data_IF_111782290811
#
_entry.id   IF_111782290811
#
_cell.length_a   1.000
_cell.length_b   1.000
_cell.length_c   1.000
_cell.angle_alpha   90.00
_cell.angle_beta   90.00
_cell.angle_gamma   90.00
#
_symmetry.space_group_name_H-M   'P 1'
#
loop_
_entity.id
_entity.type
_entity.pdbx_description
1 polymer ?
#
# COMPACT_ATOMS: atom_id res chain seq x y z
N UNK A 1 45.06 -20.53 7.90
CA UNK A 1 44.36 -19.50 7.74
C UNK A 1 42.69 -19.36 7.21
N UNK A 2 41.52 -19.91 7.95
CA UNK A 2 40.30 -19.62 7.06
C UNK A 2 40.78 -18.18 6.28
N UNK A 3 39.61 -18.32 4.49
CA UNK A 3 39.95 -17.46 3.79
C UNK A 3 38.76 -16.39 4.21
N UNK A 4 38.90 -15.11 4.49
CA UNK A 4 38.05 -14.25 4.34
C UNK A 4 37.08 -14.01 3.54
N UNK A 5 35.54 -13.49 4.11
CA UNK A 5 34.70 -14.21 2.44
C UNK A 5 34.90 -12.54 1.35
N UNK A 6 35.80 -11.87 1.18
CA UNK A 6 36.26 -10.88 1.02
C UNK A 6 37.21 -11.04 -0.17
N UNK A 7 38.09 -11.52 0.55
CA UNK A 7 38.98 -12.84 -0.33
C UNK A 7 38.80 -13.56 -1.44
N UNK A 8 37.71 -14.58 -0.81
CA UNK A 8 36.46 -15.15 -1.50
C UNK A 8 36.04 -14.28 -2.71
N UNK A 9 35.21 -13.27 -1.93
CA UNK A 9 34.94 -12.52 -3.40
C UNK A 9 35.77 -12.05 -4.05
N UNK A 10 36.83 -11.46 -3.91
CA UNK A 10 37.43 -11.37 -4.91
C UNK A 10 38.06 -12.47 -6.41
N UNK A 11 38.83 -13.48 -5.52
CA UNK A 11 39.32 -14.62 -6.54
C UNK A 11 37.70 -14.55 -7.41
N UNK A 12 36.61 -15.33 -6.46
CA UNK A 12 35.51 -15.76 -7.22
C UNK A 12 35.22 -13.95 -8.19
N UNK A 13 34.96 -13.26 -8.13
CA UNK A 13 34.90 -12.06 -8.80
C UNK A 13 35.66 -11.95 -10.59
N UNK A 14 36.87 -12.50 -10.06
CA UNK A 14 38.05 -12.17 -10.93
C UNK A 14 37.92 -13.52 -12.30
N UNK A 15 37.25 -14.50 -11.99
CA UNK A 15 36.87 -15.71 -12.75
C UNK A 15 35.71 -15.07 -13.45
N UNK A 16 34.60 -14.68 -12.49
CA UNK A 16 33.39 -14.02 -13.45
C UNK A 16 33.89 -12.80 -14.23
N UNK A 17 34.82 -12.03 -13.93
CA UNK A 17 35.25 -10.70 -15.06
C UNK A 17 35.59 -11.51 -16.91
N UNK A 18 36.35 -12.69 -16.22
CA UNK A 18 37.61 -13.18 -17.05
C UNK A 18 36.60 -13.70 -18.17
N UNK A 19 35.57 -14.28 -18.05
CA UNK A 19 34.58 -15.14 -18.48
C UNK A 19 33.48 -14.70 -19.65
N UNK A 20 33.43 -13.43 -18.08
CA UNK A 20 32.58 -11.67 -19.49
C UNK A 20 33.36 -11.62 -20.64
N UNK A 21 34.40 -11.34 -20.28
CA UNK A 21 35.63 -10.67 -21.31
C UNK A 21 35.98 -11.44 -22.62
N UNK A 22 35.91 -12.97 -22.03
CA UNK A 22 35.73 -13.97 -23.31
C UNK A 22 34.84 -13.77 -24.32
N UNK A 23 33.15 -13.80 -23.31
CA UNK A 23 32.37 -14.11 -24.01
C UNK A 23 31.92 -12.55 -25.35
N UNK A 24 32.68 -11.41 -24.19
CA UNK A 24 32.30 -10.43 -25.48
C UNK A 24 33.25 -10.47 -26.72
N UNK A 25 35.00 -11.35 -26.33
CA UNK A 25 35.48 -11.31 -27.48
C UNK A 25 35.72 -12.85 -28.32
N UNK A 26 34.28 -13.69 -28.28
CA UNK A 26 34.37 -14.81 -29.05
C UNK A 26 34.10 -14.68 -30.15
N UNK A 27 33.23 -13.53 -30.94
CA UNK A 27 33.33 -13.37 -32.28
C UNK A 27 32.94 -12.29 -32.94
N UNK A 28 31.94 -11.91 -33.34
CA UNK A 28 31.28 -10.51 -33.99
C UNK A 28 30.14 -9.94 -33.25
N UNK A 29 29.64 -10.98 -32.64
CA UNK A 29 28.24 -11.06 -32.01
C UNK A 29 28.74 -11.88 -30.69
N UNK A 30 28.33 -10.62 -29.23
CA UNK A 30 29.02 -11.65 -28.58
C UNK A 30 27.88 -12.29 -27.64
N UNK A 31 28.29 -13.57 -27.01
CA UNK A 31 27.11 -14.52 -25.86
C UNK A 31 26.88 -14.05 -24.95
N UNK A 32 25.40 -13.05 -25.56
CA UNK A 32 24.58 -11.93 -24.81
C UNK A 32 24.10 -12.92 -23.60
N UNK A 33 23.81 -14.48 -23.98
CA UNK A 33 23.49 -15.10 -22.64
C UNK A 33 24.06 -15.25 -21.65
N UNK A 34 25.27 -16.01 -21.90
CA UNK A 34 26.50 -16.01 -21.29
C UNK A 34 26.94 -14.88 -20.27
N UNK A 35 27.27 -13.79 -21.05
CA UNK A 35 27.23 -12.24 -20.34
C UNK A 35 26.30 -12.25 -19.31
N UNK A 36 24.81 -12.65 -19.29
CA UNK A 36 23.80 -12.30 -18.48
C UNK A 36 24.11 -13.16 -17.01
N UNK A 37 24.46 -14.69 -17.42
CA UNK A 37 24.36 -15.26 -16.70
C UNK A 37 25.88 -15.03 -15.72
N UNK A 38 26.84 -14.58 -16.46
CA UNK A 38 28.49 -14.11 -15.50
C UNK A 38 28.29 -12.96 -14.51
N UNK A 39 27.69 -12.01 -14.77
CA UNK A 39 27.05 -10.71 -14.00
C UNK A 39 25.76 -11.16 -13.27
N UNK A 40 25.02 -12.25 -13.41
CA UNK A 40 24.02 -12.23 -12.55
C UNK A 40 25.18 -12.75 -11.10
N UNK A 41 26.14 -13.58 -11.36
CA UNK A 41 26.75 -14.64 -10.43
C UNK A 41 27.65 -13.60 -9.97
N UNK A 42 28.15 -12.49 -10.36
CA UNK A 42 29.15 -11.50 -10.13
C UNK A 42 28.35 -10.42 -9.21
N UNK A 43 27.13 -10.61 -9.12
CA UNK A 43 26.14 -9.29 -8.74
C UNK A 43 25.81 -10.21 -7.18
N UNK A 44 25.36 -11.19 -7.80
CA UNK A 44 25.35 -12.23 -6.14
C UNK A 44 26.40 -12.39 -5.43
N UNK A 45 27.14 -12.62 -5.69
CA UNK A 45 28.59 -12.64 -4.47
C UNK A 45 28.88 -11.08 -4.15
N UNK A 46 29.00 -10.11 -5.09
CA UNK A 46 29.28 -9.09 -4.30
C UNK A 46 28.19 -8.57 -3.32
N UNK A 47 26.97 -9.31 -3.41
CA UNK A 47 25.97 -8.75 -2.23
C UNK A 47 26.19 -9.37 -1.36
N UNK A 48 26.69 -11.40 -1.16
CA UNK A 48 26.88 -11.66 -0.42
C UNK A 48 28.01 -10.63 0.58
N UNK A 49 29.10 -10.41 -0.03
CA UNK A 49 30.36 -9.62 0.57
C UNK A 49 30.08 -8.13 0.97
N UNK A 50 28.92 -7.69 1.07
CA UNK A 50 28.21 -6.78 1.51
C UNK A 50 28.92 -5.19 0.33
N UNK A 51 29.18 -5.64 -0.86
CA UNK A 51 29.58 -4.75 -1.93
C UNK A 51 28.84 -4.17 -2.74
N UNK A 52 28.00 -3.08 -2.13
CA UNK A 52 26.45 -2.73 -2.54
C UNK A 52 26.61 -2.16 -4.24
N UNK A 53 28.00 -1.29 -4.27
CA UNK A 53 27.81 -0.35 -5.03
C UNK A 53 28.58 -1.15 -6.56
N UNK A 54 29.46 -2.63 -6.40
CA UNK A 54 30.17 -3.68 -7.48
C UNK A 54 28.84 -4.78 -7.76
N UNK A 55 27.60 -4.40 -6.93
CA UNK A 55 26.72 -5.12 -7.03
C UNK A 55 25.57 -4.14 -8.10
N UNK A 56 25.35 -3.20 -7.91
CA UNK A 56 24.81 -2.49 -8.76
C UNK A 56 25.72 -2.03 -10.39
N UNK A 57 27.04 -2.07 -10.16
CA UNK A 57 27.63 -2.01 -11.50
C UNK A 57 27.33 -3.26 -12.50
N UNK A 58 27.38 -4.66 -11.48
CA UNK A 58 27.27 -5.86 -12.29
C UNK A 58 25.76 -5.93 -12.92
N UNK A 59 25.02 -4.94 -12.11
CA UNK A 59 23.36 -4.97 -12.38
C UNK A 59 23.28 -4.75 -13.86
N UNK A 60 24.14 -3.70 -13.98
CA UNK A 60 24.15 -2.57 -15.60
C UNK A 60 24.34 -3.89 -16.47
N UNK A 61 25.71 -4.22 -16.16
CA UNK A 61 25.83 -5.14 -17.22
C UNK A 61 24.75 -6.71 -17.42
N UNK A 62 24.50 -6.68 -16.80
CA UNK A 62 23.47 -7.79 -16.46
C UNK A 62 21.84 -7.63 -17.42
N UNK A 63 21.98 -5.99 -16.82
CA UNK A 63 20.39 -5.70 -17.66
C UNK A 63 20.75 -5.13 -19.26
N UNK A 64 22.23 -4.52 -19.75
CA UNK A 64 22.18 -4.28 -21.36
C UNK A 64 22.52 -6.03 -21.92
N UNK A 65 23.14 -6.94 -21.07
CA UNK A 65 22.99 -8.25 -21.92
C UNK A 65 21.51 -8.65 -21.94
N UNK A 66 20.46 -8.73 -20.79
CA UNK A 66 19.35 -8.96 -21.08
C UNK A 66 18.56 -8.27 -22.25
N UNK A 67 18.75 -6.77 -22.31
CA UNK A 67 18.12 -6.05 -23.78
C UNK A 67 18.93 -6.61 -25.47
N UNK A 68 20.45 -7.42 -24.89
CA UNK A 68 20.75 -8.05 -26.12
C UNK A 68 19.98 -9.61 -26.33
N UNK A 69 19.66 -10.29 -25.60
CA UNK A 69 19.10 -11.29 -25.64
C UNK A 69 17.46 -10.75 -26.24
N UNK A 70 17.28 -9.95 -25.64
CA UNK A 70 16.02 -9.67 -25.86
C UNK A 70 15.53 -8.86 -27.33
N UNK A 71 16.75 -8.76 -28.16
CA UNK A 71 16.68 -8.17 -29.35
C UNK A 71 16.05 -6.23 -29.36
N UNK A 72 16.14 -6.12 -27.98
CA UNK A 72 15.58 -4.23 -27.76
C UNK A 72 17.13 -3.12 -27.98
N UNK A 73 18.21 -4.03 -28.19
CA UNK A 73 19.29 -3.39 -28.28
C UNK A 73 20.72 -3.85 -29.71
N UNK A 74 20.89 -3.28 -30.33
CA UNK A 74 21.86 -3.61 -31.37
C UNK A 74 22.81 -3.09 -30.63
N UNK A 75 23.57 -4.64 -31.10
CA UNK A 75 25.11 -4.57 -31.14
C UNK A 75 26.00 -4.46 -32.00
N UNK A 76 26.93 -2.89 -31.79
CA UNK A 76 27.84 -2.04 -32.31
C UNK A 76 28.55 -1.84 -31.34
N UNK A 77 29.59 -1.23 -32.35
CA UNK A 77 31.13 -0.33 -31.91
C UNK A 77 31.10 -0.16 -30.34
N UNK A 78 29.78 1.15 -30.35
CA UNK A 78 29.94 1.93 -29.26
C UNK A 78 29.33 1.00 -27.96
N UNK A 79 28.32 -0.05 -28.03
CA UNK A 79 27.78 -0.89 -27.29
C UNK A 79 29.19 -1.59 -26.58
N UNK A 80 29.96 -2.08 -27.59
CA UNK A 80 30.97 -3.16 -26.92
C UNK A 80 32.03 -2.16 -26.91
N UNK A 81 31.88 -1.02 -27.57
CA UNK A 81 33.75 -0.13 -25.71
C UNK A 81 32.93 0.30 -24.75
N UNK A 82 31.64 0.28 -24.76
CA UNK A 82 30.86 0.81 -23.53
C UNK A 82 30.87 -0.12 -22.21
N UNK A 83 30.58 -1.56 -22.88
CA UNK A 83 30.86 -2.73 -22.60
C UNK A 83 32.28 -3.33 -21.99
N UNK A 84 33.14 -2.91 -22.66
CA UNK A 84 34.57 -3.17 -22.26
C UNK A 84 35.31 -2.47 -20.96
N UNK A 85 34.59 -1.23 -21.50
CA UNK A 85 34.99 0.00 -20.92
C UNK A 85 34.34 -0.69 -19.06
N UNK A 86 33.22 -0.63 -19.42
CA UNK A 86 32.69 -0.99 -17.99
C UNK A 86 33.48 -2.22 -17.49
N UNK A 87 33.29 -3.56 -17.60
CA UNK A 87 33.84 -4.54 -17.29
C UNK A 87 35.52 -3.92 -16.78
N UNK A 88 36.38 -3.16 -17.30
CA UNK A 88 37.72 -3.04 -16.96
C UNK A 88 37.74 -1.90 -15.30
N UNK A 89 36.61 -1.27 -15.49
CA UNK A 89 36.88 -0.99 -13.87
C UNK A 89 35.80 -1.24 -12.83
N UNK A 90 34.94 -2.32 -13.08
CA UNK A 90 33.78 -3.06 -12.52
C UNK A 90 35.44 -4.41 -11.63
N UNK A 91 36.58 -4.43 -12.66
CA UNK A 91 37.59 -5.14 -12.27
C UNK A 91 38.64 -4.43 -11.21
N UNK A 92 38.38 -2.99 -11.60
CA UNK A 92 39.33 -2.13 -10.63
C UNK A 92 38.68 -1.88 -9.26
N UNK A 93 37.24 -1.86 -9.70
CA UNK A 93 36.82 -1.70 -8.28
C UNK A 93 36.74 -3.03 -7.32
N UNK A 94 36.55 -4.20 -8.11
CA UNK A 94 36.89 -5.33 -7.39
C UNK A 94 38.28 -5.93 -6.73
N UNK A 95 39.46 -4.91 -7.43
CA UNK A 95 40.50 -5.26 -6.93
C UNK A 95 41.36 -4.40 -5.59
N UNK A 96 40.10 -3.38 -5.76
CA UNK A 96 40.38 -1.90 -4.77
C UNK A 96 39.71 -2.64 -3.49
N UNK A 97 38.94 -3.53 -3.46
CA UNK A 97 37.94 -4.14 -1.88
C UNK A 97 38.29 -4.02 -0.83
N UNK A 98 39.79 -4.26 -0.59
CA UNK A 98 40.43 -4.45 0.20
C UNK A 98 40.91 -2.41 1.01
N UNK A 99 41.05 -1.81 0.42
CA UNK A 99 41.37 -0.83 0.24
C UNK A 99 40.36 0.91 -0.62
N UNK A 100 39.00 0.36 0.10
CA UNK A 100 38.31 0.95 -1.28
C UNK A 100 38.05 2.35 -1.53
N UNK A 101 38.30 3.24 -2.54
CA UNK A 101 38.31 4.30 -3.49
C UNK A 101 36.82 5.13 -2.81
N UNK A 102 36.82 6.29 -2.12
CA UNK A 102 35.69 6.94 -1.34
C UNK A 102 34.86 7.25 -2.43
N UNK A 103 35.21 7.12 -3.75
CA UNK A 103 34.58 7.58 -4.80
C UNK A 103 34.01 6.25 -5.49
N UNK A 104 33.84 4.94 -5.13
CA UNK A 104 32.77 3.97 -5.78
C UNK A 104 31.84 4.18 -5.39
N UNK A 105 30.71 4.61 -5.17
CA UNK A 105 29.45 4.74 -5.55
C UNK A 105 29.38 5.41 -6.72
N UNK A 106 29.63 6.45 -6.87
CA UNK A 106 29.78 6.93 -7.96
C UNK A 106 29.96 6.69 -9.19
N UNK A 107 31.52 6.06 -8.95
CA UNK A 107 32.10 5.45 -10.32
C UNK A 107 31.17 3.92 -10.77
N UNK A 108 30.59 3.62 -9.66
CA UNK A 108 29.17 2.26 -10.00
C UNK A 108 27.89 2.75 -10.51
N UNK A 109 27.72 4.15 -10.71
CA UNK A 109 26.60 4.85 -11.02
C UNK A 109 27.05 5.53 -12.54
N UNK A 110 28.28 5.99 -12.63
CA UNK A 110 28.84 5.73 -14.12
C UNK A 110 28.21 5.31 -14.74
N UNK A 111 28.45 3.57 -14.51
CA UNK A 111 28.68 2.89 -15.18
C UNK A 111 27.60 2.17 -15.27
N UNK A 112 26.41 2.34 -14.79
CA UNK A 112 24.91 1.85 -15.24
C UNK A 112 24.76 3.24 -15.71
N UNK A 113 24.45 4.12 -15.72
CA UNK A 113 24.51 5.49 -16.55
C UNK A 113 24.54 5.08 -17.99
N UNK A 114 26.24 4.70 -17.96
CA UNK A 114 27.05 4.80 -19.31
C UNK A 114 26.29 3.12 -20.20
N UNK A 115 25.85 2.39 -19.51
CA UNK A 115 25.53 0.89 -19.71
C UNK A 115 23.74 1.43 -20.02
N UNK A 116 22.91 2.15 -19.10
CA UNK A 116 21.60 2.75 -19.47
C UNK A 116 20.94 3.66 -20.59
N UNK A 117 21.95 4.36 -21.04
CA UNK A 117 21.69 5.84 -21.83
C UNK A 117 21.89 5.06 -23.37
N UNK A 118 22.38 4.06 -23.80
CA UNK A 118 22.14 4.06 -25.14
C UNK A 118 19.79 3.77 -25.51
N UNK A 119 19.81 4.57 -24.98
CA UNK A 119 18.81 5.19 -25.54
C UNK A 119 17.85 3.88 -26.97
N UNK A 120 16.47 3.90 -26.40
CA UNK A 120 15.94 3.69 -28.12
C UNK A 120 16.05 4.46 -28.85
N UNK A 121 16.35 4.79 -30.25
CA UNK A 121 16.64 6.30 -30.95
C UNK A 121 15.51 6.76 -31.08
N UNK A 122 15.71 8.28 -30.56
CA UNK A 122 14.69 9.21 -29.84
C UNK A 122 13.49 8.61 -31.00
N UNK A 123 12.19 8.77 -30.44
CA UNK A 123 11.13 8.51 -31.46
C UNK A 123 11.41 9.79 -32.75
N UNK A 124 11.48 8.83 -34.26
CA UNK A 124 10.86 10.05 -35.04
C UNK A 124 9.95 11.12 -34.83
N UNK A 125 9.82 12.04 -35.53
CA UNK A 125 9.11 13.54 -35.11
C UNK A 125 7.60 12.98 -35.56
N UNK A 126 6.81 13.42 -34.77
CA UNK A 126 5.18 12.85 -34.69
C UNK A 126 4.61 12.88 -35.76
N UNK A 127 4.84 13.69 -36.87
CA UNK A 127 4.07 13.68 -38.49
C UNK A 127 4.97 12.92 -39.53
N UNK A 128 5.82 12.02 -38.93
CA UNK A 128 6.85 11.32 -39.63
C UNK A 128 5.80 9.55 -39.98
N UNK A 129 5.85 9.13 -41.03
CA UNK A 129 5.74 7.62 -41.76
C UNK A 129 6.37 6.85 -40.35
N UNK A 130 7.29 6.93 -40.24
CA UNK A 130 8.94 6.41 -39.39
C UNK A 130 7.50 6.18 -37.39
N UNK A 131 7.68 7.20 -37.04
CA UNK A 131 7.13 7.75 -35.76
C UNK A 131 5.55 7.01 -35.63
N UNK A 132 5.32 6.68 -36.68
CA UNK A 132 3.66 6.00 -36.80
C UNK A 132 4.22 4.20 -36.92
N UNK A 133 5.28 3.94 -37.97
CA UNK A 133 5.54 2.79 -37.89
C UNK A 133 6.41 2.21 -36.72
N UNK A 134 6.96 2.87 -36.27
CA UNK A 134 7.86 2.36 -34.97
C UNK A 134 6.28 2.26 -33.51
N UNK A 135 5.63 3.41 -33.52
CA UNK A 135 4.69 3.40 -32.21
C UNK A 135 3.83 2.63 -32.62
N UNK A 136 3.36 1.42 -33.82
CA UNK A 136 2.46 0.41 -34.44
C UNK A 136 3.36 -0.86 -33.91
N UNK A 137 4.50 -0.72 -34.17
CA UNK A 137 5.23 -1.64 -33.63
C UNK A 137 5.55 -1.76 -32.17
N UNK A 138 5.78 -0.81 -31.17
CA UNK A 138 5.70 -0.60 -29.51
C UNK A 138 3.77 -1.38 -29.41
N UNK A 139 3.19 -0.98 -30.22
CA UNK A 139 1.27 -1.57 -29.50
C UNK A 139 1.30 -2.88 -29.98
N UNK A 140 1.93 -3.48 -31.15
CA UNK A 140 1.93 -4.94 -31.33
C UNK A 140 2.70 -5.49 -30.69
N UNK A 141 3.86 -4.92 -30.00
CA UNK A 141 4.49 -5.90 -29.00
C UNK A 141 3.74 -5.93 -27.70
N UNK A 142 3.41 -4.66 -27.04
CA UNK A 142 2.55 -4.64 -26.34
C UNK A 142 0.89 -5.91 -25.75
N UNK A 143 0.68 -5.69 -27.43
CA UNK A 143 -0.53 -6.73 -26.99
C UNK A 143 -0.22 -7.45 -27.40
N UNK A 144 0.90 -8.14 -27.90
CA UNK A 144 1.70 -10.00 -27.72
C UNK A 144 1.76 -10.20 -26.69
N UNK A 145 2.54 -9.40 -25.17
CA UNK A 145 2.97 -9.11 -24.04
C UNK A 145 1.17 -9.56 -23.33
N UNK A 146 0.61 -8.64 -23.69
CA UNK A 146 -0.93 -8.92 -23.17
C UNK A 146 -1.57 -10.19 -23.12
N UNK A 147 -1.20 -11.00 -24.60
CA UNK A 147 -1.87 -12.24 -24.77
C UNK A 147 -0.84 -13.50 -24.38
N UNK A 148 0.59 -12.97 -23.94
CA UNK A 148 1.44 -14.11 -23.10
C UNK A 148 0.67 -14.03 -22.06
N UNK A 149 0.65 -13.45 -21.22
CA UNK A 149 -0.16 -12.58 -19.97
C UNK A 149 -1.06 -13.23 -19.59
N UNK A 150 -2.26 -13.07 -20.17
CA UNK A 150 -3.36 -14.02 -20.06
C UNK A 150 -3.36 -15.05 -20.10
N UNK A 151 -2.81 -15.73 -20.78
CA UNK A 151 -2.25 -17.25 -20.97
C UNK A 151 -1.83 -17.71 -19.26
N UNK A 152 -0.94 -17.13 -19.03
CA UNK A 152 -0.54 -17.24 -17.64
C UNK A 152 -1.90 -17.00 -16.24
N UNK A 153 -2.03 -15.84 -16.35
CA UNK A 153 -3.02 -15.49 -15.45
C UNK A 153 -4.57 -16.22 -15.65
N UNK A 154 -4.91 -16.77 -16.67
CA UNK A 154 -6.15 -17.47 -16.90
C UNK A 154 -5.65 -18.99 -16.22
N UNK A 155 -4.40 -19.24 -16.16
CA UNK A 155 -4.15 -20.58 -14.99
C UNK A 155 -3.59 -20.41 -13.81
N UNK A 156 -2.93 -19.39 -13.49
CA UNK A 156 -2.87 -18.61 -12.42
C UNK A 156 -3.37 -17.14 -12.06
N UNK A 157 -4.18 -16.95 -11.44
CA UNK A 157 -5.03 -15.64 -11.48
C UNK A 157 -3.97 -15.09 -10.12
N UNK A 158 -3.40 -16.02 -9.46
CA UNK A 158 -2.83 -15.14 -8.35
C UNK A 158 -0.87 -14.47 -8.81
N UNK A 159 -0.99 -14.88 -9.93
CA UNK A 159 0.87 -14.90 -10.27
C UNK A 159 0.83 -12.92 -10.74
N UNK A 160 1.52 -12.47 -10.21
CA UNK A 160 1.98 -11.62 -10.49
C UNK A 160 3.09 -10.42 -10.97
N UNK A 161 3.71 -11.39 -11.54
CA UNK A 161 5.24 -11.39 -12.70
C UNK A 161 3.91 -10.96 -14.07
N UNK A 162 2.58 -11.99 -14.48
CA UNK A 162 2.83 -11.18 -15.73
C UNK A 162 1.94 -10.00 -15.73
N UNK A 163 1.62 -9.29 -15.05
CA UNK A 163 1.21 -8.26 -14.09
C UNK A 163 1.85 -6.82 -13.86
N UNK A 164 2.95 -6.81 -13.66
CA UNK A 164 4.15 -6.24 -13.60
C UNK A 164 5.47 -6.09 -14.54
N UNK A 165 5.15 -7.19 -15.76
CA UNK A 165 5.90 -6.84 -17.04
C UNK A 165 4.84 -5.97 -17.75
N UNK A 166 3.95 -6.24 -18.03
CA UNK A 166 2.61 -5.71 -18.08
C UNK A 166 2.86 -3.78 -17.47
N UNK A 167 2.96 -3.72 -17.20
CA UNK A 167 3.05 -2.57 -16.45
C UNK A 167 4.48 -1.86 -16.70
N UNK A 168 5.91 -2.23 -17.09
CA UNK A 168 6.99 -2.10 -17.36
C UNK A 168 7.06 -1.44 -19.06
N UNK A 169 5.76 -2.39 -19.33
CA UNK A 169 5.98 -1.97 -21.10
C UNK A 169 4.42 -0.84 -21.16
N UNK A 170 4.09 -1.00 -20.63
CA UNK A 170 3.56 0.87 -20.51
C UNK A 170 3.55 2.01 -20.33
N UNK A 171 4.63 1.98 -19.16
CA UNK A 171 5.38 3.34 -19.00
C UNK A 171 5.96 3.98 -19.87
N UNK A 172 6.48 3.35 -20.67
CA UNK A 172 7.28 3.69 -21.65
C UNK A 172 6.61 4.43 -22.68
N UNK A 173 5.36 3.73 -23.12
CA UNK A 173 4.35 4.31 -24.14
C UNK A 173 3.41 5.73 -23.51
N UNK A 174 3.56 5.55 -22.19
CA UNK A 174 3.00 7.07 -21.63
C UNK A 174 3.76 8.34 -21.74
N UNK A 175 5.04 7.86 -21.58
CA UNK A 175 6.02 8.86 -21.78
C UNK A 175 6.27 9.40 -23.67
N UNK A 176 5.72 8.65 -24.37
CA UNK A 176 5.05 9.37 -25.76
C UNK A 176 4.20 10.12 -26.08
N UNK A 177 4.94 11.73 -26.18
CA UNK A 177 3.77 13.04 -26.90
C UNK A 177 2.40 12.26 -27.52
N UNK A 178 1.45 12.09 -27.28
CA UNK A 178 0.25 12.18 -28.61
C UNK A 178 -0.41 10.83 -28.16
N UNK A 179 0.39 9.93 -27.79
CA UNK A 179 -0.27 8.47 -27.14
C UNK A 179 -1.93 8.75 -26.98
N UNK A 180 -1.64 9.19 -25.65
CA UNK A 180 -2.85 9.18 -25.22
C UNK A 180 -4.48 10.00 -26.14
N UNK A 181 -3.77 10.54 -27.25
CA UNK A 181 -4.84 11.50 -27.95
C UNK A 181 -5.13 10.37 -28.95
N UNK A 182 -4.10 9.14 -29.31
CA UNK A 182 -4.85 8.17 -30.21
C UNK A 182 -5.82 7.80 -29.81
N UNK A 183 -7.29 7.07 -30.63
CA UNK A 183 -8.58 6.55 -30.05
C UNK A 183 -8.19 5.31 -30.13
N UNK A 184 -9.19 4.83 -28.72
CA UNK A 184 -8.72 3.38 -28.46
C UNK A 184 -7.46 3.33 -27.74
N UNK A 185 -6.20 3.57 -28.10
CA UNK A 185 -5.06 3.33 -27.20
C UNK A 185 -4.84 3.84 -25.74
N UNK A 186 -5.05 5.50 -25.70
CA UNK A 186 -5.54 5.98 -24.37
C UNK A 186 -5.96 5.11 -23.47
N UNK A 187 -7.10 5.20 -23.66
CA UNK A 187 -8.32 4.27 -23.19
C UNK A 187 -7.95 3.18 -22.67
N UNK A 188 -7.64 2.22 -23.31
CA UNK A 188 -6.92 0.41 -23.55
C UNK A 188 -5.78 0.89 -22.41
N UNK A 189 -4.66 1.73 -22.83
CA UNK A 189 -3.49 1.54 -21.88
C UNK A 189 -3.93 2.61 -20.27
N UNK A 190 -4.46 3.17 -20.00
CA UNK A 190 -5.42 3.60 -19.02
C UNK A 190 -5.86 2.85 -17.94
N UNK A 191 -6.51 1.88 -18.42
CA UNK A 191 -7.42 1.15 -17.97
C UNK A 191 -6.54 0.01 -17.98
N UNK A 192 -5.34 -0.56 -18.29
CA UNK A 192 -4.39 -1.68 -18.17
C UNK A 192 -3.86 -1.11 -17.02
N UNK A 193 -3.27 0.02 -16.65
CA UNK A 193 -2.35 0.70 -15.95
C UNK A 193 -3.27 0.67 -14.54
N UNK A 194 -4.42 0.90 -14.32
CA UNK A 194 -5.32 1.64 -13.12
C UNK A 194 -5.92 0.01 -12.96
N UNK A 195 -6.26 -0.42 -13.81
CA UNK A 195 -6.95 -1.58 -13.13
C UNK A 195 -5.48 -3.04 -12.43
N UNK A 196 -4.64 -2.78 -13.02
CA UNK A 196 -3.25 -3.70 -12.78
C UNK A 196 -2.78 -2.97 -11.19
N UNK A 197 -2.60 -1.76 -10.86
CA UNK A 197 -2.59 -1.03 -9.70
C UNK A 197 -3.68 -1.42 -9.11
N UNK A 198 -5.15 -1.45 -9.08
CA UNK A 198 -5.83 -1.67 -8.53
C UNK A 198 -5.65 -2.94 -7.97
N UNK A 199 -5.31 -4.25 -8.48
CA UNK A 199 -4.95 -5.16 -8.31
C UNK A 199 -4.04 -5.56 -7.39
N UNK A 200 -2.53 -4.41 -7.75
CA UNK A 200 -1.49 -4.67 -6.30
C UNK A 200 -1.78 -4.08 -5.26
N UNK A 201 -2.53 -3.16 -5.21
CA UNK A 201 -2.48 -2.43 -4.14
C UNK A 201 -3.86 -3.04 -2.81
N UNK A 202 -5.07 -4.01 -3.84
CA UNK A 202 -5.88 -4.71 -2.91
C UNK A 202 -5.39 -6.18 -2.63
N UNK A 203 -3.96 -6.67 -3.42
CA UNK A 203 -3.64 -8.12 -3.13
C UNK A 203 -4.73 -8.97 -3.97
N UNK A 204 -6.01 -8.81 -4.44
CA UNK A 204 -7.10 -8.68 -5.18
C UNK A 204 -6.75 -10.16 -6.68
N UNK A 205 -7.09 -11.11 -6.75
CA UNK A 205 -7.07 -12.57 -7.78
C UNK A 205 -7.27 -11.45 -9.19
N UNK A 206 -7.40 -11.58 -10.32
CA UNK A 206 -7.18 -11.62 -11.43
C UNK A 206 -8.96 -12.19 -11.73
N UNK A 207 -10.08 -12.05 -11.81
CA UNK A 207 -10.96 -12.85 -12.04
C UNK A 207 -11.36 -12.25 -13.15
N UNK A 208 -12.64 -12.81 -13.87
CA UNK A 208 -13.06 -12.78 -15.17
C UNK A 208 -13.30 -11.73 -16.02
N UNK A 209 -13.31 -10.70 -15.01
CA UNK A 209 -13.84 -9.11 -15.84
C UNK A 209 -12.78 -8.43 -16.01
N UNK A 210 -11.52 -8.65 -15.64
CA UNK A 210 -10.37 -8.04 -15.99
C UNK A 210 -9.87 -9.14 -16.93
N UNK A 211 -10.01 -9.94 -17.00
CA UNK A 211 -9.42 -10.91 -18.42
C UNK A 211 -10.50 -10.51 -19.35
N UNK A 212 -11.75 -10.31 -19.46
CA UNK A 212 -12.53 -9.30 -20.45
C UNK A 212 -12.12 -8.25 -20.98
N UNK A 213 -11.42 -7.49 -20.06
CA UNK A 213 -10.89 -6.15 -19.88
C UNK A 213 -9.24 -5.93 -20.81
N UNK A 214 -9.03 -6.99 -20.19
CA UNK A 214 -7.43 -7.16 -20.81
C UNK A 214 -7.34 -7.92 -22.44
N UNK A 215 -8.21 -8.70 -22.51
CA UNK A 215 -8.75 -9.11 -23.74
C UNK A 215 -9.58 -7.91 -25.03
N UNK A 216 -10.23 -6.99 -24.41
CA UNK A 216 -10.68 -6.45 -25.30
C UNK A 216 -9.21 -4.90 -25.58
N UNK A 217 -8.77 -5.03 -24.66
CA UNK A 217 -8.03 -4.05 -24.65
C UNK A 217 -6.84 -4.29 -25.75
N UNK A 218 -6.15 -5.40 -25.58
CA UNK A 218 -5.11 -6.01 -26.26
C UNK A 218 -5.64 -6.00 -28.12
N UNK A 219 -7.43 -6.47 -28.46
CA UNK A 219 -7.86 -6.48 -29.62
C UNK A 219 -7.42 -4.75 -29.79
N UNK A 220 -7.83 -3.86 -29.15
CA UNK A 220 -7.71 -2.38 -29.83
C UNK A 220 -6.16 -1.28 -30.06
N UNK A 221 -5.38 -2.50 -29.17
CA UNK A 221 -4.11 -1.74 -29.50
C UNK A 221 -3.90 -2.57 -30.45
N UNK A 222 -4.08 -4.06 -31.11
CA UNK A 222 -3.76 -5.03 -32.32
C UNK A 222 -4.06 -3.95 -33.54
N UNK A 223 -5.63 -4.03 -33.75
CA UNK A 223 -6.35 -2.69 -34.63
C UNK A 223 -5.48 -1.79 -35.05
N UNK A 224 -5.13 -0.95 -33.68
CA UNK A 224 -4.40 0.49 -34.21
C UNK A 224 -3.20 0.04 -34.47
N UNK A 225 -2.38 -1.37 -33.95
CA UNK A 225 -0.92 -1.03 -34.58
C UNK A 225 -0.94 -1.36 -35.83
N UNK A 226 -2.58 -2.15 -36.21
CA UNK A 226 -2.01 -2.77 -37.74
C UNK A 226 -2.06 -1.34 -38.93
N UNK A 227 -3.30 -0.93 -38.44
CA UNK A 227 -3.07 0.53 -39.00
C UNK A 227 -2.10 1.48 -39.18
N UNK A 228 -1.59 2.06 -38.52
CA UNK A 228 -0.28 2.34 -37.93
C UNK A 228 0.78 1.76 -38.91
N UNK A 229 1.40 0.25 -39.08
CA UNK A 229 2.35 -0.08 -39.80
C UNK A 229 1.65 0.06 -41.34
N UNK A 230 0.70 -0.39 -41.28
CA UNK A 230 0.07 -0.04 -42.54
C UNK A 230 0.61 1.34 -43.12
N UNK A 231 0.77 2.39 -42.10
CA UNK A 231 0.91 3.71 -42.99
C UNK A 231 -0.31 4.91 -42.34
N UNK A 232 -1.57 4.16 -41.76
CA UNK A 232 -2.81 4.32 -42.58
C UNK A 232 -3.15 5.52 -40.65
N UNK A 233 -4.15 6.12 -40.84
CA UNK A 233 -4.13 7.05 -39.73
C UNK A 233 -5.38 5.94 -38.67
N UNK A 234 -5.22 6.25 -37.72
CA UNK A 234 -6.07 4.83 -36.66
C UNK A 234 -7.49 5.64 -37.23
N UNK A 235 -8.42 4.53 -37.51
CA UNK A 235 -9.55 4.76 -37.72
C UNK A 235 -10.87 4.93 -36.59
N UNK A 236 -10.82 5.94 -36.15
CA UNK A 236 -11.49 6.53 -34.59
C UNK A 236 -12.83 5.88 -34.39
N UNK A 237 -13.13 4.78 -34.07
CA UNK A 237 -14.32 4.01 -34.10
C UNK A 237 -14.22 4.21 -32.54
N UNK A 238 -14.81 5.46 -32.09
CA UNK A 238 -15.01 5.73 -30.16
C UNK A 238 -15.88 4.64 -29.78
N UNK A 239 -16.46 3.65 -30.74
CA UNK A 239 -17.22 2.39 -29.57
C UNK A 239 -15.99 1.82 -29.50
N UNK A 240 -14.92 1.26 -29.38
CA UNK A 240 -13.42 0.37 -28.83
C UNK A 240 -13.27 1.18 -27.64
N UNK A 241 -13.11 2.71 -27.73
CA UNK A 241 -12.97 3.29 -26.28
C UNK A 241 -14.05 3.50 -25.25
N UNK A 242 -15.07 3.67 -25.80
CA UNK A 242 -16.29 3.68 -24.31
C UNK A 242 -16.28 2.16 -24.33
N UNK A 243 -16.47 1.17 -24.85
CA UNK A 243 -16.52 -0.35 -24.38
C UNK A 243 -15.25 -0.33 -23.21
N UNK A 244 -13.97 -0.15 -23.61
CA UNK A 244 -12.81 -0.15 -22.79
C UNK A 244 -13.22 0.63 -21.32
N UNK A 245 -14.01 1.74 -21.32
CA UNK A 245 -13.98 2.10 -20.43
C UNK A 245 -15.16 2.12 -19.24
N UNK A 246 -15.83 1.51 -20.22
CA UNK A 246 -17.45 0.73 -19.07
C UNK A 246 -16.80 -0.21 -18.72
N UNK A 247 -16.09 -1.58 -19.46
CA UNK A 247 -15.68 -2.56 -18.97
C UNK A 247 -14.23 -2.37 -17.56
N UNK A 248 -13.78 -0.98 -17.59
CA UNK A 248 -13.05 -0.29 -16.52
C UNK A 248 -13.54 -0.31 -15.50
N UNK A 249 -14.70 0.68 -15.86
CA UNK A 249 -15.50 0.97 -14.29
C UNK A 249 -16.27 0.40 -13.73
N UNK A 250 -17.58 -1.10 -14.97
CA UNK A 250 -17.21 -2.25 -14.09
C UNK A 250 -16.32 -3.18 -13.55
N UNK A 251 -15.27 -3.18 -13.52
CA UNK A 251 -13.91 -4.10 -13.19
C UNK A 251 -13.72 -3.50 -11.47
N UNK A 252 -13.57 -1.88 -11.41
CA UNK A 252 -13.28 -1.45 -10.63
C UNK A 252 -14.23 -0.83 -10.00
N UNK A 253 -15.64 -1.03 -9.81
CA UNK A 253 -16.83 -1.14 -9.18
C UNK A 253 -17.15 -2.40 -8.72
N UNK A 254 -16.83 -3.40 -9.34
CA UNK A 254 -17.05 -4.98 -8.45
C UNK A 254 -15.53 -5.31 -7.65
N UNK A 255 -14.92 -4.42 -8.00
CA UNK A 255 -13.57 -4.42 -7.00
C UNK A 255 -13.85 -3.66 -5.75
N UNK A 256 -14.87 -2.55 -5.72
CA UNK A 256 -14.80 -1.95 -4.60
C UNK A 256 -16.46 -2.64 -3.64
N UNK A 257 -17.46 -3.17 -4.84
CA UNK A 257 -18.41 -4.10 -3.74
C UNK A 257 -18.63 -5.08 -3.37
N UNK A 258 -16.77 -5.93 -3.89
CA UNK A 258 -17.14 -7.29 -3.26
C UNK A 258 -16.17 -6.59 -1.57
N UNK A 259 -17.39 -6.78 -0.59
CA UNK A 259 -17.04 -6.45 0.88
C UNK A 259 -16.54 -8.09 1.21
N UNK A 260 -15.05 -8.06 1.48
CA UNK A 260 -14.25 -9.45 1.51
C UNK A 260 -14.88 -10.47 2.62
N UNK A 261 -16.12 -10.90 2.70
CA UNK A 261 -16.16 -12.22 3.55
C UNK A 261 -15.33 -12.46 3.82
N UNK A 262 -14.69 -12.80 4.83
CA UNK A 262 -13.57 -14.04 5.28
C UNK A 262 -14.19 -15.15 5.73
N UNK A 263 -13.49 -15.76 5.29
CA UNK A 263 -13.61 -17.41 6.05
C UNK A 263 -14.10 -17.48 7.20
N UNK A 264 -12.83 -17.05 8.14
CA UNK A 264 -13.51 -16.70 9.24
C UNK A 264 -15.20 -15.74 9.76
N UNK A 265 -15.60 -15.50 8.87
CA UNK A 265 -16.97 -15.01 8.97
C UNK A 265 -18.02 -16.01 8.95
N UNK A 266 -17.58 -16.87 7.89
CA UNK A 266 -18.40 -17.85 7.73
C UNK A 266 -18.85 -19.02 8.47
N UNK A 267 -18.54 -19.25 9.66
CA UNK A 267 -18.41 -19.49 10.68
C UNK A 267 -19.56 -19.27 11.79
N UNK A 268 -20.44 -20.20 12.34
CA UNK A 268 -21.20 -19.68 12.98
C UNK A 268 -20.71 -19.55 14.64
N UNK A 269 -21.47 -18.73 15.44
CA UNK A 269 -21.14 -17.87 16.65
C UNK A 269 -21.43 -19.37 17.96
N UNK A 270 -22.00 -20.32 17.20
CA UNK A 270 -22.33 -21.35 18.56
C UNK A 270 -21.29 -22.59 18.56
N UNK A 271 -20.72 -23.07 19.91
CA UNK A 271 -19.96 -23.81 19.81
C UNK A 271 -20.98 -25.44 19.27
N UNK A 272 -20.97 -25.27 17.71
CA UNK A 272 -21.93 -26.88 17.33
C UNK A 272 -20.56 -27.78 17.23
N UNK A 273 -20.96 -28.57 16.73
CA UNK A 273 -20.17 -29.79 16.03
C UNK A 273 -19.30 -29.71 15.14
N UNK A 274 -18.70 -28.31 14.99
CA UNK A 274 -18.00 -27.91 13.56
C UNK A 274 -16.95 -27.43 13.73
N UNK A 275 -16.30 -27.36 14.14
CA UNK A 275 -14.91 -26.95 15.07
C UNK A 275 -14.14 -28.18 15.54
N UNK A 276 -13.39 -29.19 14.48
CA UNK A 276 -12.48 -30.34 14.61
C UNK A 276 -11.33 -29.65 15.28
N UNK A 277 -11.36 -30.13 16.76
CA UNK A 277 -9.99 -29.77 17.17
C UNK A 277 -8.71 -28.75 16.77
N UNK A 278 -8.22 -27.87 16.79
CA UNK A 278 -7.13 -27.22 16.03
C UNK A 278 -5.94 -27.61 16.91
N UNK A 279 -4.89 -28.83 15.92
CA UNK A 279 -3.99 -29.25 16.25
C UNK A 279 -3.18 -27.76 16.97
N UNK A 280 -2.93 -27.88 18.01
CA UNK A 280 -2.14 -27.17 18.90
C UNK A 280 -0.64 -27.19 18.36
N UNK A 281 0.34 -26.49 18.29
CA UNK A 281 1.78 -26.65 18.14
C UNK A 281 2.38 -27.39 19.01
N UNK A 282 3.30 -28.33 18.90
CA UNK A 282 4.14 -28.55 19.79
C UNK A 282 4.80 -27.67 21.23
N UNK A 283 4.73 -27.81 22.16
CA UNK A 283 5.25 -27.01 23.42
C UNK A 283 6.35 -26.65 23.11
N UNK A 284 6.58 -25.47 22.27
CA UNK A 284 8.24 -24.93 22.90
C UNK A 284 8.34 -24.46 23.93
N UNK A 285 9.31 -23.62 24.96
CA UNK A 285 10.05 -23.82 25.81
C UNK A 285 9.05 -22.86 26.80
N UNK A 286 8.02 -22.42 26.48
CA UNK A 286 7.33 -21.29 27.25
C UNK A 286 5.59 -21.87 27.45
N UNK A 287 4.81 -21.41 28.21
CA UNK A 287 3.23 -21.28 28.31
C UNK A 287 2.91 -20.57 27.49
N UNK A 288 1.72 -21.48 26.49
CA UNK A 288 1.00 -20.94 25.50
C UNK A 288 0.06 -19.71 26.09
N UNK A 289 -0.41 -19.82 27.09
CA UNK A 289 -0.64 -18.80 27.85
C UNK A 289 -0.01 -17.34 27.79
N UNK A 290 0.88 -17.36 27.86
CA UNK A 290 2.35 -16.45 28.02
C UNK A 290 2.48 -15.90 26.68
N UNK A 291 2.91 -17.02 25.77
CA UNK A 291 2.84 -16.39 24.60
C UNK A 291 1.88 -15.67 23.52
N UNK A 292 0.65 -16.32 23.94
CA UNK A 292 -1.04 -15.56 23.29
C UNK A 292 -1.00 -14.21 24.36
N UNK A 293 -0.72 -13.89 25.53
CA UNK A 293 -1.04 -12.54 26.32
C UNK A 293 -0.03 -11.65 25.61
N UNK A 294 1.53 -12.20 25.27
CA UNK A 294 2.16 -11.15 24.62
C UNK A 294 1.92 -10.57 23.32
N UNK A 295 1.33 -11.64 22.63
CA UNK A 295 0.94 -11.38 21.08
C UNK A 295 -0.10 -10.55 21.25
N UNK A 296 -1.36 -10.59 21.86
CA UNK A 296 -2.13 -10.22 22.11
C UNK A 296 -1.98 -8.60 22.80
N UNK A 297 -1.51 -8.59 23.65
CA UNK A 297 -0.96 -6.78 23.95
C UNK A 297 -0.17 -6.11 23.22
N UNK A 298 0.86 -6.68 22.22
CA UNK A 298 0.90 -6.18 21.22
C UNK A 298 -0.08 -5.73 20.47
N UNK A 299 -1.30 -6.43 19.85
CA UNK A 299 -1.69 -6.38 18.85
C UNK A 299 -2.77 -5.36 19.79
N UNK A 300 -3.30 -5.26 20.76
CA UNK A 300 -3.96 -4.42 21.64
C UNK A 300 -3.15 -2.46 21.55
N UNK A 301 -1.96 -2.97 21.96
CA UNK A 301 -1.11 -1.75 21.73
C UNK A 301 -1.09 -1.01 20.28
N UNK A 302 -1.39 -1.94 18.88
CA UNK A 302 -1.11 -1.03 17.48
C UNK A 302 -3.27 -1.03 17.67
N UNK A 303 -3.80 -1.39 18.23
CA UNK A 303 -5.22 -1.18 17.81
C UNK A 303 -5.06 0.10 18.87
N UNK A 304 -4.61 0.37 19.76
CA UNK A 304 -4.75 1.68 20.86
C UNK A 304 -4.01 3.03 20.14
N UNK A 305 -3.10 2.29 19.48
CA UNK A 305 -2.32 3.86 18.32
C UNK A 305 -3.19 4.03 16.90
N UNK A 306 -3.79 3.07 16.88
CA UNK A 306 -4.35 3.46 15.71
C UNK A 306 -5.74 4.40 15.65
N UNK A 307 -6.22 4.02 16.99
CA UNK A 307 -8.22 4.24 18.11
C UNK A 307 -7.63 5.67 17.99
N UNK A 308 -6.93 6.01 18.97
CA UNK A 308 -6.08 7.29 19.09
C UNK A 308 -5.78 8.49 17.86
N UNK A 309 -5.38 7.73 16.80
CA UNK A 309 -4.88 8.33 15.34
C UNK A 309 -6.39 8.69 14.94
N UNK A 310 -7.04 7.65 14.68
CA UNK A 310 -8.67 8.31 13.88
C UNK A 310 -9.07 9.16 15.26
N UNK A 311 -9.07 9.22 16.44
CA UNK A 311 -9.74 10.14 17.40
C UNK A 311 -9.47 11.37 17.25
N UNK A 312 -7.93 11.89 16.22
CA UNK A 312 -7.69 12.81 16.79
C UNK A 312 -7.71 13.73 14.78
N UNK A 313 -7.40 13.03 13.94
CA UNK A 313 -7.24 12.70 12.26
C UNK A 313 -8.79 12.92 11.68
N UNK A 314 -9.05 13.80 11.26
CA UNK A 314 -10.35 13.69 10.30
C UNK A 314 -9.64 13.36 8.76
N UNK A 315 -8.24 13.10 8.67
CA UNK A 315 -7.97 12.89 7.19
C UNK A 315 -7.06 11.58 7.01
N UNK A 316 -7.74 10.93 5.78
CA UNK A 316 -7.29 9.29 5.82
C UNK A 316 -8.27 8.48 7.14
N UNK A 317 -8.89 9.22 7.46
CA UNK A 317 -10.00 8.26 8.71
C UNK A 317 -10.65 7.09 8.25
N UNK A 318 -10.44 7.13 6.76
CA UNK A 318 -11.00 5.68 6.38
C UNK A 318 -10.06 4.54 6.18
N UNK A 319 -8.74 5.24 5.93
CA UNK A 319 -7.45 3.91 5.79
C UNK A 319 -7.43 3.89 7.19
N UNK A 320 -7.61 4.42 8.23
CA UNK A 320 -6.82 4.12 9.35
C UNK A 320 -7.90 3.40 10.43
N UNK A 321 -9.23 3.70 9.65
CA UNK A 321 -10.65 2.80 10.30
C UNK A 321 -9.94 0.97 9.40
N UNK A 322 -9.42 0.56 8.23
CA UNK A 322 -9.37 0.01 7.66
C UNK A 322 -8.42 -1.20 8.44
N UNK A 323 -7.06 -0.38 8.77
CA UNK A 323 -6.39 -0.72 9.58
C UNK A 323 -6.64 -1.34 10.98
N UNK A 324 -7.29 -0.45 11.27
CA UNK A 324 -7.93 -1.01 12.76
C UNK A 324 -9.04 -1.93 12.73
N UNK A 325 -9.89 -2.08 12.05
CA UNK A 325 -10.81 -3.51 11.64
C UNK A 325 -9.71 -4.27 11.13
N UNK A 326 -8.66 -4.34 10.80
CA UNK A 326 -7.75 -5.33 10.56
C UNK A 326 -6.58 -6.07 11.99
N UNK A 327 -7.01 -4.84 12.52
CA UNK A 327 -6.07 -5.19 13.64
C UNK A 327 -7.14 -5.89 14.53
N UNK A 328 -8.23 -5.59 15.21
CA UNK A 328 -9.31 -6.21 15.62
C UNK A 328 -9.25 -8.15 15.05
N UNK A 329 -9.38 -7.45 13.70
CA UNK A 329 -9.25 -9.17 13.31
C UNK A 329 -8.39 -10.07 13.51
N UNK A 330 -7.29 -9.48 13.34
CA UNK A 330 -5.76 -10.46 13.82
C UNK A 330 -6.23 -10.35 15.68
N UNK A 331 -6.36 -9.72 16.29
CA UNK A 331 -6.86 -10.00 17.88
C UNK A 331 -7.82 -11.39 17.64
N UNK A 332 -8.70 -11.15 17.26
CA UNK A 332 -9.79 -12.40 17.06
C UNK A 332 -9.10 -14.06 16.86
N UNK A 333 -8.63 -13.61 15.68
CA UNK A 333 -8.23 -14.78 14.73
C UNK A 333 -7.35 -15.46 16.01
N UNK A 334 -6.35 -14.68 16.42
CA UNK A 334 -5.68 -15.18 17.72
C UNK A 334 -6.49 -15.72 18.69
N UNK A 335 -7.31 -15.04 19.57
CA UNK A 335 -7.84 -15.24 20.90
C UNK A 335 -8.60 -16.51 20.09
N UNK A 336 -9.02 -17.00 19.44
CA UNK A 336 -9.90 -18.29 18.97
C UNK A 336 -9.05 -19.25 18.61
N UNK A 337 -7.61 -18.96 18.90
CA UNK A 337 -7.12 -20.15 18.39
C UNK A 337 -6.14 -20.94 19.66
N UNK A 338 -6.05 -19.63 20.61
CA UNK A 338 -5.89 -19.92 21.87
C UNK A 338 -7.03 -20.23 23.09
N UNK A 339 -7.97 -20.31 22.43
CA UNK A 339 -9.14 -20.78 23.78
C UNK A 339 -9.69 -19.48 24.34
N UNK A 340 -9.40 -18.26 23.96
CA UNK A 340 -9.87 -17.01 24.40
C UNK A 340 -11.24 -16.79 23.60
N UNK A 341 -12.33 -17.49 23.10
CA UNK A 341 -13.42 -17.08 22.11
C UNK A 341 -14.29 -15.97 22.85
N UNK A 342 -14.12 -15.56 24.34
CA UNK A 342 -15.27 -14.72 24.43
C UNK A 342 -14.42 -13.26 24.26
N UNK A 343 -13.01 -12.95 24.17
CA UNK A 343 -12.27 -11.98 23.94
C UNK A 343 -12.66 -11.92 22.19
N UNK A 344 -12.32 -12.82 21.65
CA UNK A 344 -12.59 -13.28 20.48
C UNK A 344 -13.87 -12.31 19.75
N UNK A 345 -14.66 -12.76 20.12
CA UNK A 345 -16.39 -11.92 20.13
C UNK A 345 -16.26 -10.64 20.62
N UNK A 346 -15.99 -10.08 21.27
CA UNK A 346 -15.90 -8.85 21.71
C UNK A 346 -15.16 -8.15 20.83
N UNK A 347 -13.73 -8.77 20.22
CA UNK A 347 -12.54 -8.11 19.13
C UNK A 347 -13.65 -7.98 17.51
N UNK A 348 -14.28 -8.99 17.37
CA UNK A 348 -15.23 -9.02 16.14
C UNK A 348 -16.08 -8.19 15.91
N UNK A 349 -16.99 -7.99 16.83
CA UNK A 349 -17.68 -6.80 17.16
C UNK A 349 -17.29 -5.49 17.11
N UNK A 350 -16.00 -5.01 17.87
CA UNK A 350 -15.68 -3.85 17.66
C UNK A 350 -14.89 -3.57 16.38
N UNK A 351 -14.70 -4.29 15.23
CA UNK A 351 -14.00 -4.55 14.18
C UNK A 351 -15.06 -3.93 13.48
N UNK A 352 -16.10 -5.30 13.30
CA UNK A 352 -17.52 -4.75 12.67
C UNK A 352 -18.23 -3.42 12.88
N UNK A 353 -18.16 -3.10 14.21
CA UNK A 353 -18.76 -1.50 14.55
C UNK A 353 -17.63 -0.43 13.53
N UNK A 354 -16.47 -0.40 13.72
CA UNK A 354 -16.09 0.29 12.77
C UNK A 354 -15.81 0.21 11.16
N UNK A 355 -16.01 -1.09 11.10
CA UNK A 355 -16.37 -1.15 9.54
C UNK A 355 -17.71 -0.69 8.99
N UNK A 356 -18.83 -0.38 9.69
CA UNK A 356 -20.17 -0.35 9.83
C UNK A 356 -20.06 1.02 9.40
N UNK A 357 -18.97 2.16 10.11
CA UNK A 357 -18.87 3.12 10.10
C UNK A 357 -18.41 4.14 9.02
N UNK A 358 -17.58 3.01 8.16
CA UNK A 358 -16.74 3.32 7.03
C UNK A 358 -17.29 4.67 5.86
N UNK A 359 -18.33 3.89 5.88
CA UNK A 359 -19.15 4.95 4.92
C UNK A 359 -20.29 6.32 5.14
N UNK A 360 -20.07 6.26 6.92
CA UNK A 360 -20.71 7.08 8.18
C UNK A 360 -19.99 8.98 7.75
N UNK A 361 -20.28 10.11 7.71
CA UNK A 361 -19.52 10.57 7.50
C UNK A 361 -18.02 10.60 9.02
N UNK A 362 -17.00 11.35 8.76
CA UNK A 362 -15.58 11.61 9.45
C UNK A 362 -15.89 11.33 10.92
N UNK A 363 -16.60 12.11 11.72
CA UNK A 363 -16.82 12.84 12.93
C UNK A 363 -17.52 11.69 13.52
N UNK A 364 -18.00 10.40 12.82
CA UNK A 364 -18.79 9.53 13.36
C UNK A 364 -17.42 8.18 13.76
N UNK A 365 -16.69 8.28 12.56
CA UNK A 365 -15.25 7.11 12.61
C UNK A 365 -15.17 7.64 13.65
N UNK A 366 -14.58 9.14 14.48
CA UNK A 366 -14.35 9.62 15.48
C UNK A 366 -14.82 9.09 16.87
N UNK A 367 -16.09 9.31 16.84
CA UNK A 367 -16.74 9.25 18.12
C UNK A 367 -16.80 7.72 18.31
N UNK A 368 -16.63 6.89 17.12
CA UNK A 368 -16.40 5.33 17.64
C UNK A 368 -14.86 4.84 17.96
N UNK A 369 -14.38 5.53 17.55
CA UNK A 369 -12.82 5.74 17.62
C UNK A 369 -12.49 5.95 19.54
N UNK A 370 -13.36 7.32 19.89
CA UNK A 370 -13.24 7.66 21.13
C UNK A 370 -14.00 6.63 21.87
N UNK A 371 -15.05 6.21 21.57
CA UNK A 371 -16.12 5.37 22.71
C UNK A 371 -15.03 3.80 22.65
N UNK A 372 -14.65 3.59 22.19
CA UNK A 372 -13.66 1.94 21.75
C UNK A 372 -12.47 2.04 22.94
N UNK A 373 -12.25 3.52 23.32
CA UNK A 373 -10.85 3.56 24.20
C UNK A 373 -11.94 2.48 25.50
N UNK A 374 -12.62 2.69 26.06
CA UNK A 374 -13.38 1.57 27.02
C UNK A 374 -12.97 0.64 27.10
N UNK A 375 -13.39 0.18 25.91
CA UNK A 375 -13.53 -1.18 25.38
C UNK A 375 -12.19 -2.26 25.40
N UNK A 376 -11.10 -1.01 24.75
CA UNK A 376 -10.20 -1.75 24.57
C UNK A 376 -9.27 -1.54 26.03
N UNK A 377 -9.60 -1.01 26.96
CA UNK A 377 -9.10 -0.87 28.06
C UNK A 377 -9.56 -2.00 28.60
N UNK A 378 -10.89 -2.72 28.65
CA UNK A 378 -11.63 -3.86 29.55
C UNK A 378 -10.54 -4.94 28.74
N UNK A 379 -10.31 -4.97 27.49
CA UNK A 379 -9.91 -6.28 26.88
C UNK A 379 -8.31 -6.19 27.30
N UNK A 380 -7.76 -4.93 27.80
CA UNK A 380 -6.36 -5.22 28.07
C UNK A 380 -6.36 -5.95 29.78
N UNK A 381 -7.47 -5.36 31.05
CA UNK A 381 -7.65 -6.42 31.68
C UNK A 381 -8.07 -7.71 32.19
N UNK A 382 -8.70 -7.89 30.93
CA UNK A 382 -8.81 -9.45 30.81
C UNK A 382 -7.44 -10.42 30.20
N UNK A 383 -6.20 -9.76 29.50
CA UNK A 383 -5.10 -10.11 29.56
C UNK A 383 -4.52 -10.58 30.86
N UNK A 384 -4.48 -9.41 31.69
CA UNK A 384 -3.89 -9.23 32.93
C UNK A 384 -4.37 -9.87 33.92
N UNK A 385 -5.70 -10.20 33.92
CA UNK A 385 -6.38 -11.27 34.88
C UNK A 385 -5.81 -12.72 35.22
N UNK A 386 -5.40 -13.27 35.98
CA UNK A 386 -4.59 -14.36 36.38
C UNK A 386 -6.31 -14.91 36.83
N UNK A 387 -7.16 -14.53 36.96
CA UNK A 387 -8.25 -15.37 37.74
C UNK A 387 -9.69 -15.10 37.06
N UNK A 388 -10.72 -15.94 36.97
CA UNK A 388 -11.34 -16.14 35.20
C UNK A 388 -12.45 -15.48 35.75
N UNK A 389 -13.15 -15.23 36.78
CA UNK A 389 -14.03 -14.06 37.33
C UNK A 389 -13.68 -12.97 36.91
N UNK A 390 -12.31 -12.85 36.78
CA UNK A 390 -11.74 -11.13 36.69
C UNK A 390 -11.75 -11.06 35.17
N UNK A 391 -11.60 -12.08 34.68
CA UNK A 391 -11.30 -12.95 33.34
C UNK A 391 -13.38 -12.20 32.36
N UNK A 392 -13.69 -13.10 33.03
CA UNK A 392 -15.67 -13.00 32.50
C UNK A 392 -16.30 -11.49 33.11
N UNK A 393 -15.46 -10.85 34.21
CA UNK A 393 -15.97 -9.12 34.59
C UNK A 393 -15.31 -8.60 33.12
N UNK A 394 -14.29 -8.41 33.05
CA UNK A 394 -13.55 -7.79 31.68
C UNK A 394 -14.20 -7.57 30.78
N UNK A 395 -14.32 -9.08 30.09
CA UNK A 395 -15.27 -9.37 28.92
C UNK A 395 -16.60 -8.74 29.04
N UNK A 396 -17.47 -9.28 30.25
CA UNK A 396 -18.45 -8.36 30.32
C UNK A 396 -18.47 -6.54 30.05
N UNK A 397 -17.66 -5.96 30.82
CA UNK A 397 -17.71 -4.81 30.83
C UNK A 397 -16.96 -4.45 28.95
N UNK A 398 -16.43 -5.09 28.46
CA UNK A 398 -16.08 -4.70 26.83
C UNK A 398 -17.11 -4.83 26.08
N UNK A 399 -18.37 -5.82 26.57
CA UNK A 399 -19.51 -5.95 25.53
C UNK A 399 -20.23 -4.87 25.56
N UNK A 400 -20.56 -4.09 27.61
CA UNK A 400 -21.24 -3.31 27.36
C UNK A 400 -21.14 -2.15 26.93
N UNK A 401 -19.84 -1.90 26.97
CA UNK A 401 -19.31 -0.84 26.34
C UNK A 401 -19.10 -0.65 25.19
N UNK A 402 -18.80 -1.63 24.11
CA UNK A 402 -19.24 -1.33 22.82
C UNK A 402 -20.14 -1.62 22.15
N UNK A 403 -21.47 -2.21 23.20
CA UNK A 403 -22.64 -2.12 22.91
C UNK A 403 -23.70 0.00 22.91
N UNK A 404 -23.00 0.04 24.13
CA UNK A 404 -23.03 1.58 24.30
C UNK A 404 -22.64 2.37 23.16
N UNK A 405 -20.89 1.97 22.65
CA UNK A 405 -20.80 2.61 21.44
C UNK A 405 -21.41 2.30 19.95
N UNK A 406 -21.86 1.35 19.67
CA UNK A 406 -22.36 0.78 18.29
C UNK A 406 -23.99 1.39 19.03
N UNK A 407 -24.76 1.44 19.55
CA UNK A 407 -25.95 1.73 19.84
C UNK A 407 -25.66 3.09 21.25
N UNK A 408 -25.23 4.13 20.01
CA UNK A 408 -25.54 5.29 21.15
C UNK A 408 -27.23 5.31 21.68
N UNK A 409 -27.43 4.78 22.57
CA UNK A 409 -29.17 5.01 23.23
C UNK A 409 -29.31 7.04 22.76
N UNK A 410 -30.20 7.07 21.54
CA UNK A 410 -30.49 8.19 21.14
C UNK A 410 -30.92 8.73 23.00
N UNK A 411 -29.77 9.24 23.56
CA UNK A 411 -30.56 9.94 24.59
C UNK A 411 -31.88 10.59 24.40
N UNK A 412 -32.72 10.65 25.07
CA UNK A 412 -34.11 11.61 24.75
C UNK A 412 -33.53 12.50 24.34
N UNK A 413 -34.47 12.94 22.99
CA UNK A 413 -33.62 13.89 21.94
C UNK A 413 -33.92 15.36 22.70
N UNK A 414 -33.02 15.77 23.18
CA UNK A 414 -32.82 17.14 23.92
C UNK A 414 -32.97 18.33 22.68
N UNK A 415 -34.28 18.46 23.21
CA UNK A 415 -34.55 19.52 22.05
C UNK A 415 -33.49 20.96 21.82
N UNK A 416 -33.13 20.91 20.68
CA UNK A 416 -31.96 22.20 20.43
C UNK A 416 -32.42 23.31 21.37
N UNK A 417 -33.94 23.91 21.58
CA UNK A 417 -34.35 24.55 21.99
C UNK A 417 -34.35 24.52 23.88
N UNK A 418 -34.35 23.16 24.39
CA UNK A 418 -33.91 23.31 25.88
C UNK A 418 -31.94 23.18 25.63
N UNK A 419 -31.58 23.04 24.65
CA UNK A 419 -29.88 23.34 24.89
C UNK A 419 -29.79 24.82 24.69
N UNK A 420 -30.56 26.08 24.46
CA UNK A 420 -30.87 27.07 24.66
C UNK A 420 -30.99 27.67 26.02
N UNK A 421 -29.80 28.12 26.54
CA UNK A 421 -30.31 29.27 27.80
C UNK A 421 -31.74 29.73 27.72
N UNK A 422 -32.89 29.65 28.37
CA UNK A 422 -33.75 30.76 28.77
C UNK A 422 -33.11 32.52 29.18
N UNK A 423 -33.43 33.16 29.08
CA UNK A 423 -32.86 34.70 29.65
C UNK A 423 -32.71 34.46 30.76
N UNK A 424 -33.97 33.97 31.65
CA UNK A 424 -33.60 33.74 32.77
C UNK A 424 -32.49 32.50 33.13
N UNK A 425 -32.46 31.80 32.77
CA UNK A 425 -31.16 30.59 33.01
C UNK A 425 -29.73 31.52 32.81
N UNK A 426 -29.59 32.15 31.59
CA UNK A 426 -28.65 32.65 31.30
C UNK A 426 -28.26 33.50 32.42
N UNK A 427 -29.35 34.09 33.17
CA UNK A 427 -28.85 35.38 33.71
C UNK A 427 -28.34 34.35 35.13
N UNK A 428 -28.96 33.44 35.68
CA UNK A 428 -28.96 32.70 36.48
C UNK A 428 -27.61 32.44 36.83
N UNK A 429 -27.21 31.38 35.70
CA UNK A 429 -25.76 31.17 35.03
C UNK A 429 -24.12 31.83 35.30
N UNK A 430 -24.81 33.21 35.04
CA UNK A 430 -23.84 34.19 34.97
C UNK A 430 -23.84 34.60 36.35
N UNK A 431 -24.75 34.75 37.02
CA UNK A 431 -24.44 35.34 38.73
C UNK A 431 -23.28 33.91 39.39
N UNK A 432 -23.52 32.83 38.76
CA UNK A 432 -23.38 31.42 39.70
C UNK A 432 -21.53 31.78 39.05
N UNK A 433 -21.47 31.65 37.72
CA UNK A 433 -20.40 31.88 37.66
C UNK A 433 -19.57 33.35 38.29
N UNK A 434 -20.01 34.42 38.18
CA UNK A 434 -19.52 35.67 38.72
C UNK A 434 -18.62 35.35 40.61
N UNK A 435 -19.56 34.58 40.91
CA UNK A 435 -19.31 34.01 42.38
C UNK A 435 -18.00 32.73 42.41
N UNK A 436 -17.79 31.91 41.51
CA UNK A 436 -16.70 31.06 41.15
C UNK A 436 -15.51 32.17 40.59
N UNK A 437 -15.67 32.97 40.26
CA UNK A 437 -14.97 33.92 39.67
C UNK A 437 -14.23 34.71 40.60
N UNK A 438 -15.27 35.10 41.41
CA UNK A 438 -14.95 35.78 42.77
C UNK A 438 -14.28 35.20 44.63
N UNK A 439 -14.25 33.97 43.98
CA UNK A 439 -13.65 33.06 44.90
C UNK A 439 -12.09 32.61 44.19
N UNK A 440 -11.91 32.38 42.82
CA UNK A 440 -10.78 32.55 42.37
C UNK A 440 -9.74 33.40 42.32
N UNK A 441 -9.91 35.14 42.73
CA UNK A 441 -9.30 36.02 42.89
C UNK A 441 -9.48 36.00 44.03
N UNK A 442 -9.66 35.79 45.10
CA UNK A 442 -9.85 35.39 46.66
C UNK A 442 -8.21 34.86 47.14
N UNK A 443 -8.10 33.56 45.84
CA UNK A 443 -6.78 33.34 46.51
C UNK A 443 -5.74 33.56 46.20
N UNK A 444 -4.24 33.23 46.89
CA UNK A 444 -3.32 33.68 47.18
C UNK A 444 -2.21 34.00 46.00
N UNK A 445 -2.79 33.15 44.84
CA UNK A 445 -2.39 32.46 43.84
C UNK A 445 -3.29 32.55 42.78
N UNK A 446 -4.11 33.59 42.26
CA UNK A 446 -5.07 32.75 41.20
C UNK A 446 -4.58 32.59 39.96
N UNK A 447 -5.42 31.90 39.68
CA UNK A 447 -5.94 30.99 38.19
C UNK A 447 -6.57 31.29 37.34
N UNK A 448 -5.38 32.87 36.76
CA UNK A 448 -6.11 33.99 35.76
C UNK A 448 -6.45 33.47 34.55
N UNK A 449 -5.83 32.55 33.66
CA UNK A 449 -6.38 31.93 32.79
C UNK A 449 -8.15 31.53 33.00
N UNK A 450 -7.97 31.33 34.17
CA UNK A 450 -9.43 30.17 34.22
C UNK A 450 -10.81 31.22 34.46
N UNK A 451 -10.04 32.58 35.61
CA UNK A 451 -11.17 33.41 35.77
C UNK A 451 -11.07 34.11 34.44
N UNK A 452 -10.40 34.31 33.52
CA UNK A 452 -10.67 35.21 32.23
C UNK A 452 -11.48 34.35 31.34
N UNK A 453 -11.78 32.96 31.12
CA UNK A 453 -12.73 31.86 30.45
C UNK A 453 -13.69 31.79 30.99
N UNK A 454 -13.79 32.07 32.53
CA UNK A 454 -15.39 32.09 33.30
C UNK A 454 -16.00 33.37 32.65
N UNK A 455 -15.33 34.70 33.02
CA UNK A 455 -15.91 36.08 32.45
C UNK A 455 -16.17 35.82 31.20
N UNK A 456 -15.87 35.88 29.97
CA UNK A 456 -16.18 35.31 28.75
C UNK A 456 -17.36 35.06 28.66
N UNK A 457 -17.59 33.70 29.33
CA UNK A 457 -18.51 32.98 29.35
C UNK A 457 -19.53 33.78 30.01
N UNK A 458 -19.79 34.67 31.15
CA UNK A 458 -20.76 34.83 31.41
C UNK A 458 -21.17 36.15 31.09
N UNK A 459 -19.88 36.85 30.47
CA UNK A 459 -20.16 37.99 29.57
C UNK A 459 -21.20 38.06 28.22
N UNK A 460 -20.94 36.35 27.74
CA UNK A 460 -21.84 35.94 26.42
C UNK A 460 -22.92 35.56 27.06
N UNK A 461 -23.44 35.04 27.96
CA UNK A 461 -24.61 34.72 29.14
C UNK A 461 -25.74 35.58 28.90
N UNK A 462 -24.92 37.26 29.40
CA UNK A 462 -25.39 38.20 30.04
C UNK A 462 -26.12 38.80 28.41
N UNK A 463 -25.09 39.04 27.75
CA UNK A 463 -25.42 39.66 25.99
C UNK A 463 -26.27 38.54 25.43
N UNK A 464 -26.98 37.85 25.38
CA UNK A 464 -27.68 36.25 25.24
C UNK A 464 -29.16 36.85 25.51
N UNK A 465 -29.30 37.17 26.91
CA UNK A 465 -30.40 37.13 27.84
C UNK A 465 -30.70 39.23 27.47
N UNK A 466 -29.59 39.71 27.04
CA UNK A 466 -30.45 41.46 26.84
C UNK A 466 -30.91 41.40 25.21
N UNK A 467 -30.12 40.44 24.38
CA UNK A 467 -30.62 40.24 23.14
C UNK A 467 -32.20 39.63 23.37
N UNK A 468 -32.01 38.44 23.46
CA UNK A 468 -33.51 37.73 24.00
C UNK A 468 -34.87 38.41 24.62
N UNK A 469 -34.55 39.29 25.59
CA UNK A 469 -35.41 40.29 26.50
C UNK A 469 -35.73 41.57 25.38
N UNK A 470 -34.82 41.88 24.67
CA UNK A 470 -35.43 42.82 23.72
C UNK A 470 -36.25 42.45 22.43
N UNK A 471 -36.18 41.23 22.11
CA UNK A 471 -36.70 40.53 21.15
C UNK A 471 -37.90 39.97 21.41
N UNK A 472 -38.45 40.79 22.75
CA UNK A 472 -39.77 40.19 23.25
C UNK A 472 -40.86 41.61 23.54
N UNK A 473 -40.17 42.75 23.66
CA UNK A 473 -41.09 44.28 23.67
C UNK A 473 -41.37 44.26 22.22
#
# INVERSE_FOLDING_TARGET
>A
MPRTLLEFFADESGDYLDKMERALSAGPTPDADELRRFARALRGSARMADQDAIARAAGAVQAAAADLVAGKRHWGAELKGNMESALKEIRGLVDSVKSPPADIAKRAESIAERLGDSAAPPPPPKDDERFRRYLGTELRGLASEIGESLVILERDPRNREPLKRLLRRIRPLRGIEGVDEIPAVGPAVTALEEVILRIADTSATVGPGHLVLFRRARQALDDVATELIRGEQPSGVADGAVEIEDLKDQVLETAAQRDITWISELFHDEPGPHIEECPMAERGAGSWEGFFALEATGSLDTIERLRAELAHAPDGAPRIAERLTYSFRQLRERAVTFGHAGLGRVARRAGAAVRASRDAPPWRLQAIAIDLAVTVAALRSYLEASEKETRESALQRADDSLEAATHPTRGPTVDIESLLYTAEDAVSRARSLSSEIAALLRVDAPDVDRAHSLLEEALGLIEHALVRTASVQ
#
